data_IF_857763743255
#
_entry.id   IF_857763743255
#
_cell.length_a   1.000
_cell.length_b   1.000
_cell.length_c   1.000
_cell.angle_alpha   90.00
_cell.angle_beta   90.00
_cell.angle_gamma   90.00
#
_symmetry.space_group_name_H-M   'P 1'
#
loop_
_entity.id
_entity.type
_entity.pdbx_description
1 polymer ?
#
# COMPACT_ATOMS: atom_id res chain seq x y z
N UNK A 1 -5.47 16.37 -1.52
CA UNK A 1 -4.61 14.87 -1.78
C UNK A 1 -5.50 13.67 -0.92
N UNK A 2 -6.46 12.98 -1.28
CA UNK A 2 -6.75 11.60 -0.43
C UNK A 2 -5.76 10.69 -0.26
N UNK A 3 -5.41 10.54 0.77
CA UNK A 3 -4.58 9.58 1.20
C UNK A 3 -5.54 8.57 1.90
N UNK A 4 -5.38 7.23 0.73
CA UNK A 4 -6.50 6.00 1.50
C UNK A 4 -5.60 4.84 2.38
N UNK A 5 -5.74 4.30 3.43
CA UNK A 5 -4.70 3.64 4.45
C UNK A 5 -5.30 2.09 4.31
N UNK A 6 -4.58 1.21 3.45
CA UNK A 6 -4.99 -0.44 3.33
C UNK A 6 -4.61 -1.52 4.16
N UNK A 7 -3.33 -0.49 5.16
CA UNK A 7 -3.05 -1.46 6.12
C UNK A 7 -2.44 -1.04 7.35
N UNK A 8 -2.55 -1.50 8.55
CA UNK A 8 -2.14 -1.34 9.94
C UNK A 8 -0.74 -1.44 10.04
N UNK A 9 0.25 -0.40 9.88
CA UNK A 9 1.47 -0.56 10.03
C UNK A 9 1.64 0.20 11.55
N UNK A 10 2.91 -0.42 12.62
CA UNK A 10 3.47 -0.10 13.67
C UNK A 10 3.45 1.68 13.61
N UNK A 11 3.84 2.24 12.54
CA UNK A 11 4.06 3.55 12.52
C UNK A 11 3.33 4.62 12.81
N UNK A 12 1.55 4.33 12.78
CA UNK A 12 0.76 5.28 12.82
C UNK A 12 -0.52 4.10 13.95
N UNK A 13 -0.45 3.76 15.16
CA UNK A 13 -1.53 2.86 16.27
C UNK A 13 -2.75 3.61 15.73
N UNK A 14 -3.11 4.88 15.61
CA UNK A 14 -4.92 5.29 15.86
C UNK A 14 -5.46 5.04 13.93
N UNK A 15 -4.89 4.96 12.77
CA UNK A 15 -5.24 5.24 12.22
C UNK A 15 -6.20 4.16 11.70
N UNK A 16 -7.31 4.88 11.11
CA UNK A 16 -8.32 3.45 10.31
C UNK A 16 -8.04 2.72 9.20
N UNK A 17 -8.24 1.43 9.44
CA UNK A 17 -8.04 0.43 8.84
C UNK A 17 -8.81 0.74 7.22
N UNK A 18 -8.33 0.90 5.80
CA UNK A 18 -9.43 1.03 5.01
C UNK A 18 -9.66 -0.59 4.38
N UNK A 19 -10.76 -0.43 4.32
CA UNK A 19 -11.14 -1.88 3.65
C UNK A 19 -10.50 -1.94 2.12
N UNK A 20 -10.18 -2.54 1.40
CA UNK A 20 -9.91 -2.56 -0.12
C UNK A 20 -10.80 -2.14 -0.84
N UNK A 21 -12.36 -2.50 -0.42
CA UNK A 21 -13.29 -1.83 -1.38
C UNK A 21 -13.57 -0.11 -1.77
N UNK A 22 -13.13 0.37 0.05
CA UNK A 22 -12.55 1.88 0.02
C UNK A 22 -12.14 2.44 -1.50
N UNK A 23 -11.24 1.46 -2.06
CA UNK A 23 -10.15 2.40 -2.64
C UNK A 23 -10.85 1.80 -4.43
N UNK A 24 -11.87 1.25 -4.56
CA UNK A 24 -12.65 1.16 -5.91
C UNK A 24 -13.59 2.04 -5.75
N UNK A 25 -14.38 2.20 -4.69
CA UNK A 25 -14.99 3.26 -4.33
C UNK A 25 -14.58 4.77 -4.59
N UNK A 26 -13.11 4.52 -4.36
CA UNK A 26 -12.54 5.91 -4.47
C UNK A 26 -11.70 6.52 -5.69
N UNK A 27 -11.93 5.50 -6.69
CA UNK A 27 -11.58 5.12 -7.56
C UNK A 27 -12.66 5.88 -9.10
N UNK A 28 -13.94 5.07 -8.49
CA UNK A 28 -15.20 5.58 -8.91
C UNK A 28 -15.60 6.87 -8.83
N UNK A 29 -15.43 7.75 -7.86
CA UNK A 29 -15.68 8.79 -7.59
C UNK A 29 -14.89 9.96 -7.85
N UNK A 30 -13.63 9.47 -8.08
CA UNK A 30 -12.27 10.65 -7.69
C UNK A 30 -11.23 10.01 -9.26
N UNK A 31 -11.74 11.23 -9.79
CA UNK A 31 -10.69 11.07 -10.95
C UNK A 31 -9.10 11.22 -10.53
N UNK A 32 -8.76 11.38 -9.86
CA UNK A 32 -7.30 11.45 -9.36
C UNK A 32 -6.32 10.50 -9.07
N UNK A 33 -4.86 10.62 -9.42
CA UNK A 33 -4.37 8.89 -9.09
C UNK A 33 -4.38 8.61 -7.60
N UNK A 34 -4.55 7.60 -7.40
CA UNK A 34 -4.87 7.18 -6.02
C UNK A 34 -3.27 6.27 -5.53
N UNK A 35 -2.32 6.59 -4.29
CA UNK A 35 -1.84 5.90 -3.92
C UNK A 35 -1.81 5.57 -2.00
N UNK A 36 -1.48 4.17 -2.24
CA UNK A 36 -1.39 3.42 -1.13
C UNK A 36 -0.62 3.43 -0.66
N UNK A 37 -0.71 3.64 1.14
CA UNK A 37 0.17 4.06 1.68
C UNK A 37 -0.65 2.54 3.42
N UNK A 38 0.89 2.24 3.99
CA UNK A 38 0.48 1.60 5.79
C UNK A 38 0.39 0.41 5.94
N UNK A 39 1.34 -0.36 5.98
CA UNK A 39 0.94 -1.99 6.47
C UNK A 39 1.25 -2.27 5.21
N UNK A 40 1.47 -2.47 4.19
CA UNK A 40 1.66 -3.02 2.79
C UNK A 40 3.13 -3.57 2.61
N UNK A 41 3.37 -5.22 2.50
CA UNK A 41 4.27 -5.78 2.44
C UNK A 41 4.19 -6.84 1.44
N UNK A 42 5.36 -7.82 1.28
CA UNK A 42 5.25 -8.42 0.29
C UNK A 42 4.13 -9.40 -0.03
N UNK A 43 3.84 -9.98 1.67
CA UNK A 43 2.19 -10.63 1.78
C UNK A 43 0.96 -10.02 1.30
N UNK A 44 0.70 -9.00 0.81
CA UNK A 44 -0.34 -8.12 0.86
C UNK A 44 -0.47 -7.22 -0.41
N UNK A 45 0.35 -6.93 -0.92
CA UNK A 45 1.11 -6.35 -2.05
C UNK A 45 -0.10 -6.29 -3.31
N UNK A 46 0.38 -8.10 -3.58
CA UNK A 46 -0.55 -8.50 -4.96
C UNK A 46 -2.13 -8.61 -4.40
N UNK A 47 -2.74 -8.02 -3.18
CA UNK A 47 -4.01 -7.85 -3.13
C UNK A 47 -4.90 -6.38 -3.78
N UNK A 48 -3.76 -5.41 -3.86
CA UNK A 48 -3.55 -4.69 -4.26
C UNK A 48 -3.51 -3.80 -5.98
N UNK A 49 -2.98 -4.93 -6.02
CA UNK A 49 -2.80 -4.87 -7.63
C UNK A 49 -4.06 -4.68 -8.61
N UNK A 50 -5.45 -5.53 -7.70
CA UNK A 50 -6.60 -5.17 -8.88
C UNK A 50 -7.21 -4.15 -8.41
N UNK A 51 -7.00 -3.14 -7.69
CA UNK A 51 -7.57 -1.59 -7.43
C UNK A 51 -6.90 -0.76 -8.20
N UNK A 52 -5.88 -0.56 -9.50
CA UNK A 52 -5.61 0.00 -10.64
C UNK A 52 -5.08 1.40 -9.64
N UNK A 53 -3.35 0.66 -8.66
CA UNK A 53 -2.97 1.98 -7.69
C UNK A 53 -2.26 2.52 -8.58
N UNK A 54 -2.07 4.11 -8.65
CA UNK A 54 -0.75 4.55 -9.32
C UNK A 54 0.54 4.29 -8.53
N UNK A 55 0.44 4.77 -7.02
CA UNK A 55 1.76 4.32 -6.43
C UNK A 55 1.57 3.62 -5.07
N UNK A 56 2.57 2.99 -4.57
CA UNK A 56 2.43 2.70 -3.29
C UNK A 56 3.46 3.33 -2.61
N UNK A 57 3.06 3.34 -1.09
CA UNK A 57 4.08 4.20 -0.33
C UNK A 57 4.94 3.42 1.32
N UNK A 58 5.79 2.43 1.20
CA UNK A 58 6.24 1.46 1.63
C UNK A 58 7.78 2.24 2.38
N UNK A 59 7.58 1.52 3.83
CA UNK A 59 8.46 2.24 4.83
C UNK A 59 9.02 0.55 5.61
N UNK A 60 8.21 0.26 6.38
CA UNK A 60 8.64 -0.97 7.04
C UNK A 60 9.13 -2.30 6.34
N UNK A 61 8.82 -2.37 5.36
CA UNK A 61 8.75 -3.60 4.34
C UNK A 61 9.51 -3.45 3.25
N UNK A 62 10.63 -2.10 3.50
CA UNK A 62 11.38 -1.67 2.76
C UNK A 62 12.63 -1.47 3.34
N UNK A 63 12.63 -1.36 4.35
CA UNK A 63 13.76 -1.01 5.70
C UNK A 63 14.04 -1.97 6.50
N UNK A 64 13.46 -3.49 6.21
CA UNK A 64 13.39 -4.61 7.12
C UNK A 64 14.79 -5.46 6.88
N UNK A 65 15.42 -5.80 7.63
CA UNK A 65 16.57 -6.70 7.89
C UNK A 65 17.89 -6.01 7.21
N UNK A 66 18.00 -4.42 7.03
CA UNK A 66 19.02 -3.86 6.43
C UNK A 66 19.17 -4.29 5.31
N UNK A 67 18.35 -5.17 4.14
CA UNK A 67 18.40 -5.68 3.38
C UNK A 67 17.29 -5.07 2.02
N UNK A 68 17.99 -3.65 2.06
CA UNK A 68 17.20 -2.23 0.82
C UNK A 68 16.52 -2.88 -0.47
N UNK A 69 17.23 -3.51 -1.11
CA UNK A 69 17.71 -3.77 -2.69
C UNK A 69 17.13 -5.31 -2.83
N UNK A 70 17.27 -6.68 -1.73
CA UNK A 70 16.15 -7.42 -2.43
C UNK A 70 15.28 -7.14 -1.93
N UNK A 71 14.63 -6.53 -0.51
CA UNK A 71 13.45 -6.29 -0.04
C UNK A 71 12.80 -5.68 -1.06
N UNK A 72 13.26 -4.44 -2.40
CA UNK A 72 12.59 -3.53 -3.21
C UNK A 72 12.34 -4.95 -4.60
N UNK A 73 13.55 -5.92 -4.49
CA UNK A 73 12.70 -7.08 -5.37
C UNK A 73 11.76 -7.82 -5.67
N UNK A 74 11.68 -8.13 -4.10
CA UNK A 74 10.84 -9.27 -3.57
C UNK A 74 9.34 -8.39 -3.96
N UNK A 75 9.07 -7.35 -3.40
CA UNK A 75 8.14 -6.38 -3.91
C UNK A 75 7.39 -5.95 -5.20
N UNK A 76 8.88 -5.62 -5.95
CA UNK A 76 8.45 -5.55 -7.12
C UNK A 76 8.25 -6.84 -8.20
N UNK A 77 8.77 -8.18 -7.71
CA UNK A 77 8.09 -9.27 -8.31
C UNK A 77 6.77 -9.38 -7.80
N UNK A 78 6.23 -8.99 -7.12
CA UNK A 78 4.97 -9.33 -6.67
C UNK A 78 3.66 -8.17 -7.58
N UNK A 79 4.03 -7.10 -8.28
CA UNK A 79 3.37 -5.99 -8.72
C UNK A 79 2.92 -6.10 -10.11
#
# INVERSE_FOLDING_TARGET
>A
MPLARSFLPRTKPHAKMVAPEILKMAKEQLSVPICAIGGINAENIQLLSCYDIAMYSLISAVYKDDAIEENLEKLQAKI
#
